data_IF_171149634050
#
_entry.id   IF_171149634050
#
_cell.length_a   1.000
_cell.length_b   1.000
_cell.length_c   1.000
_cell.angle_alpha   90.00
_cell.angle_beta   90.00
_cell.angle_gamma   90.00
#
_symmetry.space_group_name_H-M   'P 1'
#
loop_
_entity.id
_entity.type
_entity.pdbx_description
1 polymer ?
#
# COMPACT_ATOMS: atom_id res chain seq x y z
N UNK A 1 -51.86 13.38 44.74
CA UNK A 1 -51.26 13.68 46.13
C UNK A 1 -49.95 13.40 45.38
N UNK A 2 -49.18 13.67 44.52
CA UNK A 2 -48.30 15.09 44.51
C UNK A 2 -46.99 14.49 44.47
N UNK A 3 -45.92 14.94 44.30
CA UNK A 3 -45.39 15.87 43.23
C UNK A 3 -44.25 15.27 42.47
N UNK A 4 -43.69 15.77 41.02
CA UNK A 4 -42.88 16.64 40.60
C UNK A 4 -41.32 16.01 41.03
N UNK A 5 -40.62 15.95 39.82
CA UNK A 5 -39.84 16.89 38.85
C UNK A 5 -38.09 16.89 39.54
N UNK A 6 -36.92 17.10 39.16
CA UNK A 6 -36.76 17.97 37.70
C UNK A 6 -35.54 17.43 37.16
N UNK A 7 -35.15 17.55 36.20
CA UNK A 7 -33.46 17.81 35.29
C UNK A 7 -32.86 19.33 35.77
N UNK A 8 -32.20 19.41 35.65
CA UNK A 8 -31.48 20.25 34.70
C UNK A 8 -30.21 19.43 33.39
N UNK A 9 -30.93 20.10 32.26
CA UNK A 9 -29.97 19.89 31.15
C UNK A 9 -28.99 21.49 31.08
N UNK A 10 -28.25 21.13 31.09
CA UNK A 10 -26.74 22.19 30.01
C UNK A 10 -25.24 21.92 29.82
N UNK A 11 -24.76 22.63 28.39
CA UNK A 11 -25.42 23.05 27.44
C UNK A 11 -23.82 23.28 26.78
N UNK A 12 -23.40 22.36 25.62
CA UNK A 12 -22.35 23.22 24.87
C UNK A 12 -21.45 23.04 25.15
N UNK A 13 -20.01 23.14 24.10
CA UNK A 13 -19.36 23.59 23.39
C UNK A 13 -18.45 23.19 22.59
N UNK A 14 -18.77 22.17 21.60
CA UNK A 14 -17.59 21.85 20.44
C UNK A 14 -16.58 22.71 20.61
N UNK A 15 -14.99 22.38 20.43
CA UNK A 15 -14.09 22.81 19.86
C UNK A 15 -12.89 21.33 19.27
N UNK A 16 -12.64 20.87 18.39
CA UNK A 16 -11.89 20.50 17.58
C UNK A 16 -10.79 21.39 18.21
N UNK A 17 -10.17 21.15 18.51
CA UNK A 17 -8.39 21.87 18.99
C UNK A 17 -7.44 21.13 17.80
N UNK A 18 -7.63 22.02 16.19
CA UNK A 18 -7.25 21.99 15.60
C UNK A 18 -5.64 22.42 16.29
N UNK A 19 -4.54 21.26 16.03
CA UNK A 19 -2.90 21.03 16.69
C UNK A 19 -2.53 22.21 15.28
N UNK A 20 -2.46 22.82 15.70
CA UNK A 20 -1.56 24.05 15.28
C UNK A 20 -0.01 23.94 15.27
N UNK A 21 0.47 23.12 14.25
CA UNK A 21 1.43 23.18 13.94
C UNK A 21 2.07 24.33 14.05
N UNK A 22 2.79 25.12 14.91
CA UNK A 22 3.85 26.39 15.02
C UNK A 22 5.05 25.37 14.89
N UNK A 23 6.06 25.94 13.65
CA UNK A 23 7.40 25.67 13.69
C UNK A 23 8.08 26.78 13.71
N UNK A 24 7.99 26.97 15.56
CA UNK A 24 8.97 28.20 15.68
C UNK A 24 10.43 26.86 15.70
N UNK A 25 11.58 27.55 14.35
CA UNK A 25 12.80 27.65 14.68
C UNK A 25 13.31 28.76 15.62
N UNK A 26 13.74 28.37 16.71
CA UNK A 26 14.78 29.16 17.77
C UNK A 26 16.09 28.37 17.22
N UNK A 27 17.20 28.74 17.28
CA UNK A 27 18.40 28.49 17.07
C UNK A 27 19.45 29.57 18.05
N UNK A 28 19.04 29.42 19.38
CA UNK A 28 20.02 30.61 20.12
C UNK A 28 21.76 30.41 19.40
N UNK A 29 21.89 31.35 18.82
CA UNK A 29 23.46 31.55 18.79
C UNK A 29 24.45 31.83 20.09
N UNK A 30 25.21 31.50 20.08
CA UNK A 30 26.77 31.80 21.26
C UNK A 30 28.28 31.79 20.76
N UNK A 31 28.36 32.67 20.43
CA UNK A 31 29.81 32.77 20.24
C UNK A 31 31.09 32.31 20.84
N UNK A 32 32.71 32.34 20.53
CA UNK A 32 33.48 32.59 21.01
C UNK A 32 34.68 31.93 20.60
N UNK A 33 35.69 31.84 19.43
CA UNK A 33 36.95 31.17 19.33
C UNK A 33 37.51 31.66 17.72
N UNK A 34 38.32 32.51 17.85
CA UNK A 34 39.08 33.19 16.97
C UNK A 34 40.50 32.19 16.46
N UNK A 35 40.66 32.28 15.16
CA UNK A 35 41.82 32.12 14.56
C UNK A 35 42.19 32.50 13.24
N UNK A 36 43.39 33.34 12.68
CA UNK A 36 43.11 33.76 11.51
C UNK A 36 43.76 33.15 10.13
N UNK A 37 43.57 33.70 8.89
CA UNK A 37 44.02 32.98 7.66
C UNK A 37 42.99 33.19 6.58
N UNK A 38 44.15 33.88 5.72
CA UNK A 38 43.58 34.94 4.71
C UNK A 38 43.48 34.13 3.43
N UNK A 39 42.43 33.60 2.82
CA UNK A 39 42.55 33.85 1.15
C UNK A 39 40.90 34.03 0.45
N UNK A 40 40.99 34.54 -0.70
CA UNK A 40 39.98 34.48 -1.58
C UNK A 40 38.38 34.48 -1.72
N UNK A 41 37.83 35.79 -1.95
CA UNK A 41 36.56 35.83 -2.31
C UNK A 41 35.32 34.82 -3.35
N UNK A 42 34.46 35.26 -2.51
CA UNK A 42 32.84 34.50 -3.41
C UNK A 42 32.85 33.15 -3.83
N UNK A 43 31.47 33.03 -3.15
CA UNK A 43 29.84 32.51 -3.55
C UNK A 43 29.68 31.60 -3.06
N UNK A 44 29.02 30.65 -1.74
CA UNK A 44 27.86 30.14 -1.10
C UNK A 44 28.04 28.80 -0.94
N UNK A 45 27.61 28.58 0.28
CA UNK A 45 27.10 27.65 0.94
C UNK A 45 25.74 26.92 0.32
N UNK A 46 25.90 25.63 0.75
CA UNK A 46 24.14 24.80 1.23
C UNK A 46 23.42 24.29 0.14
N UNK A 47 23.31 22.58 -0.08
CA UNK A 47 22.12 22.35 0.37
C UNK A 47 22.40 20.74 0.82
N UNK A 48 22.30 20.55 2.37
CA UNK A 48 22.16 19.21 2.86
C UNK A 48 20.92 18.96 2.45
N UNK A 49 20.81 17.57 1.51
CA UNK A 49 19.82 17.55 1.14
C UNK A 49 18.59 16.81 2.45
N UNK A 50 17.78 17.48 3.04
CA UNK A 50 16.63 16.94 3.37
C UNK A 50 15.58 16.73 2.34
N UNK A 51 15.74 15.13 2.76
CA UNK A 51 14.22 14.83 1.89
C UNK A 51 13.34 15.07 0.68
N UNK A 52 13.89 13.63 -0.39
CA UNK A 52 12.68 13.29 -0.97
C UNK A 52 11.37 12.53 -0.62
N UNK A 53 10.93 12.56 0.54
CA UNK A 53 9.81 12.29 1.15
C UNK A 53 8.85 13.44 1.56
N UNK A 54 9.22 14.71 0.73
CA UNK A 54 7.82 15.83 1.21
C UNK A 54 7.68 15.86 -0.21
N UNK A 55 8.19 16.14 -1.25
CA UNK A 55 7.83 16.09 -2.39
C UNK A 55 6.62 14.75 -3.09
N UNK A 56 7.17 13.56 -2.49
CA UNK A 56 6.39 12.52 -2.77
C UNK A 56 4.89 12.37 -1.85
N UNK A 57 4.92 12.83 -0.89
CA UNK A 57 3.30 13.56 -0.02
C UNK A 57 2.40 14.36 -0.47
N UNK A 58 3.10 15.32 -1.35
CA UNK A 58 2.24 16.39 -2.31
C UNK A 58 2.24 16.09 -3.29
N UNK A 59 2.95 15.49 -3.54
CA UNK A 59 2.41 14.44 -5.44
C UNK A 59 1.31 14.05 -5.19
N UNK A 60 0.76 13.18 -4.10
CA UNK A 60 0.27 12.20 -3.42
C UNK A 60 -1.54 13.54 -3.31
N UNK A 61 -0.88 14.54 -2.84
CA UNK A 61 -2.73 15.32 -2.69
C UNK A 61 -2.57 15.98 -3.75
N UNK A 62 -1.93 16.08 -4.85
CA UNK A 62 -2.54 16.59 -5.56
C UNK A 62 -3.09 15.94 -6.69
N UNK A 63 -2.52 14.35 -6.93
CA UNK A 63 -2.97 13.63 -7.64
C UNK A 63 -4.48 13.47 -7.08
N UNK A 64 -5.04 13.18 -5.95
CA UNK A 64 -6.46 13.15 -5.14
C UNK A 64 -7.43 14.46 -5.40
N UNK A 65 -6.87 15.55 -5.02
CA UNK A 65 -7.12 16.97 -5.69
C UNK A 65 -8.01 16.85 -7.11
N UNK A 66 -6.73 16.25 -8.08
CA UNK A 66 -7.32 16.44 -9.64
C UNK A 66 -8.56 15.15 -9.44
N UNK A 67 -8.64 14.12 -9.46
CA UNK A 67 -9.57 12.69 -9.06
C UNK A 67 -10.84 13.84 -8.60
N UNK A 68 -10.75 14.12 -7.35
CA UNK A 68 -12.21 14.87 -6.84
C UNK A 68 -12.37 15.85 -7.49
N UNK A 69 -11.42 16.72 -8.64
CA UNK A 69 -12.35 17.73 -8.94
C UNK A 69 -12.73 17.43 -10.57
N UNK A 70 -12.89 16.20 -10.71
CA UNK A 70 -13.09 15.77 -12.06
C UNK A 70 -14.81 14.98 -11.94
N UNK A 71 -15.67 15.69 -12.75
CA UNK A 71 -16.45 14.94 -12.66
C UNK A 71 -16.43 13.57 -13.12
N UNK A 72 -17.55 12.52 -12.13
CA UNK A 72 -17.84 11.07 -12.92
C UNK A 72 -18.89 11.20 -13.71
N UNK A 73 -18.19 10.75 -15.22
CA UNK A 73 -19.31 10.70 -16.46
C UNK A 73 -20.59 9.32 -16.02
N UNK A 74 -21.69 9.75 -15.64
CA UNK A 74 -23.10 8.61 -15.16
C UNK A 74 -23.44 8.60 -13.72
N UNK A 75 -22.84 9.98 -12.92
CA UNK A 75 -23.62 9.96 -11.87
C UNK A 75 -25.29 10.65 -12.18
N UNK A 76 -26.01 9.40 -12.14
CA UNK A 76 -27.80 9.49 -11.84
C UNK A 76 -27.77 9.98 -10.00
N UNK A 77 -28.40 11.15 -10.03
CA UNK A 77 -28.60 11.36 -8.45
C UNK A 77 -29.61 10.34 -7.55
N UNK A 78 -28.69 9.40 -6.88
CA UNK A 78 -29.37 8.60 -6.03
C UNK A 78 -30.34 9.00 -5.04
N UNK A 79 -31.22 9.38 -5.54
CA UNK A 79 -33.20 10.29 -4.77
C UNK A 79 -32.89 10.33 -3.38
N UNK A 80 -33.16 11.05 -3.08
CA UNK A 80 -33.02 12.45 -1.73
C UNK A 80 -34.82 11.74 -1.26
N UNK A 81 -34.91 10.41 -0.69
CA UNK A 81 -36.07 9.86 0.10
C UNK A 81 -35.74 10.39 1.35
N UNK A 82 -36.94 12.05 1.65
CA UNK A 82 -37.20 12.46 2.28
C UNK A 82 -38.83 11.73 3.05
N UNK A 83 -38.62 11.15 4.41
CA UNK A 83 -39.90 10.27 4.57
C UNK A 83 -39.46 9.37 5.84
N UNK A 84 -40.34 9.94 6.88
CA UNK A 84 -40.66 8.88 8.01
C UNK A 84 -39.32 8.05 8.99
N UNK A 85 -39.29 8.51 10.15
CA UNK A 85 -38.02 7.33 10.60
C UNK A 85 -38.08 6.05 10.41
N UNK A 86 -39.27 5.02 10.14
CA UNK A 86 -38.97 4.13 9.45
C UNK A 86 -38.77 3.72 8.24
N UNK A 87 -38.29 4.84 7.47
CA UNK A 87 -37.94 5.16 5.82
C UNK A 87 -36.48 5.10 6.09
N UNK A 88 -36.19 6.24 7.35
CA UNK A 88 -34.29 6.26 7.77
C UNK A 88 -34.01 4.85 7.65
N UNK A 89 -34.96 4.27 8.61
CA UNK A 89 -34.26 3.07 9.51
C UNK A 89 -33.70 2.05 8.13
N UNK A 90 -34.52 2.14 7.07
CA UNK A 90 -34.41 1.12 6.07
C UNK A 90 -33.85 2.07 5.21
N UNK A 91 -33.20 2.73 4.97
CA UNK A 91 -32.38 3.61 4.26
C UNK A 91 -30.72 3.32 4.88
N UNK A 92 -30.62 3.23 6.05
CA UNK A 92 -29.76 2.81 6.88
C UNK A 92 -29.16 1.90 6.77
N UNK A 93 -29.88 0.75 6.97
CA UNK A 93 -29.31 -0.80 6.86
C UNK A 93 -29.29 -0.66 5.43
N UNK A 94 -29.68 -0.51 4.12
CA UNK A 94 -29.67 -0.44 2.90
C UNK A 94 -28.23 -0.21 3.13
N UNK A 95 -27.59 1.11 3.06
CA UNK A 95 -26.42 1.46 3.06
C UNK A 95 -25.52 0.59 4.14
N UNK A 96 -25.72 0.02 4.87
CA UNK A 96 -24.75 -0.62 5.55
C UNK A 96 -24.86 -2.07 5.00
N UNK A 97 -25.80 -2.59 4.59
CA UNK A 97 -25.34 -3.68 2.98
C UNK A 97 -24.34 -3.45 1.92
N UNK A 98 -24.77 -1.89 1.56
CA UNK A 98 -24.33 -1.26 0.59
C UNK A 98 -22.72 -1.69 0.78
N UNK A 99 -22.36 -1.50 1.84
CA UNK A 99 -20.52 -0.86 2.55
C UNK A 99 -20.41 -2.23 2.66
N UNK A 100 -21.09 -3.40 3.42
CA UNK A 100 -20.15 -4.89 3.78
C UNK A 100 -20.27 -5.70 2.91
N UNK A 101 -21.16 -5.24 1.80
CA UNK A 101 -20.99 -5.74 -0.18
C UNK A 101 -19.40 -4.90 -0.83
N UNK A 102 -19.53 -3.97 -0.73
CA UNK A 102 -17.87 -3.21 -0.89
C UNK A 102 -17.19 -3.94 -0.40
N UNK A 103 -16.94 -4.27 1.20
CA UNK A 103 -15.76 -4.61 2.02
C UNK A 103 -15.52 -6.39 1.21
N UNK A 104 -16.49 -7.01 0.93
CA UNK A 104 -16.10 -8.60 0.27
C UNK A 104 -15.99 -8.25 -0.73
N UNK A 105 -16.11 -7.17 -1.81
CA UNK A 105 -15.15 -6.85 -3.41
C UNK A 105 -13.71 -6.87 -2.74
N UNK A 106 -13.79 -5.78 -2.12
CA UNK A 106 -12.20 -5.64 -1.59
C UNK A 106 -11.22 -6.38 -1.29
N UNK A 107 -11.65 -7.90 -0.57
CA UNK A 107 -11.56 -8.82 -0.10
C UNK A 107 -10.88 -9.74 -1.29
N UNK A 108 -12.29 -9.78 -2.28
CA UNK A 108 -11.54 -10.27 -3.30
C UNK A 108 -10.89 -10.22 -4.35
N UNK A 109 -10.83 -8.64 -4.61
CA UNK A 109 -10.26 -7.79 -5.73
C UNK A 109 -8.48 -8.32 -4.86
N UNK A 110 -8.64 -8.14 -3.89
CA UNK A 110 -7.08 -8.21 -3.20
C UNK A 110 -6.66 -9.71 -3.41
N UNK A 111 -7.54 -10.63 -2.93
CA UNK A 111 -7.10 -12.13 -3.24
C UNK A 111 -6.75 -12.49 -4.80
N UNK A 112 -7.86 -11.86 -5.95
CA UNK A 112 -7.37 -12.14 -7.53
C UNK A 112 -6.17 -11.33 -7.91
N UNK A 113 -5.88 -9.98 -7.06
CA UNK A 113 -4.76 -9.56 -7.31
C UNK A 113 -3.13 -10.68 -6.98
N UNK A 114 -3.40 -10.75 -5.73
CA UNK A 114 -1.97 -11.48 -5.24
C UNK A 114 -1.89 -12.71 -6.39
N UNK A 115 -3.32 -13.94 -6.48
CA UNK A 115 -3.11 -15.07 -7.43
C UNK A 115 -2.34 -14.58 -8.94
N UNK A 116 -2.69 -13.44 -9.20
CA UNK A 116 -2.19 -13.07 -10.94
C UNK A 116 -0.68 -12.89 -10.50
N UNK A 117 -0.51 -12.25 -9.18
CA UNK A 117 0.69 -12.12 -9.25
C UNK A 117 1.62 -12.98 -9.24
N UNK A 118 1.11 -14.35 -7.99
CA UNK A 118 1.47 -15.33 -7.96
C UNK A 118 1.61 -16.29 -9.54
N UNK A 119 0.94 -16.34 -10.12
CA UNK A 119 1.14 -17.05 -11.46
C UNK A 119 2.29 -16.58 -12.17
N UNK A 120 1.71 -15.22 -12.44
CA UNK A 120 2.51 -14.37 -12.98
C UNK A 120 4.54 -14.67 -12.69
N UNK A 121 4.95 -14.83 -11.31
CA UNK A 121 6.33 -15.14 -11.36
C UNK A 121 6.61 -16.38 -11.22
N UNK A 122 5.22 -17.33 -10.99
CA UNK A 122 5.22 -18.65 -11.39
C UNK A 122 5.86 -18.48 -12.95
N UNK A 123 5.09 -18.43 -13.96
CA UNK A 123 5.39 -18.44 -15.21
C UNK A 123 6.76 -17.45 -15.64
N UNK A 124 7.14 -16.42 -15.07
CA UNK A 124 8.31 -16.08 -14.87
C UNK A 124 9.58 -17.01 -14.59
N UNK A 125 9.58 -17.43 -13.30
CA UNK A 125 10.42 -18.49 -12.88
C UNK A 125 10.99 -20.04 -13.70
N UNK A 126 9.58 -20.48 -14.35
CA UNK A 126 9.70 -21.45 -15.32
C UNK A 126 10.46 -20.69 -16.29
N UNK A 127 9.88 -19.94 -17.18
CA UNK A 127 10.39 -19.67 -18.53
C UNK A 127 12.25 -19.50 -18.39
N UNK A 128 12.27 -18.38 -17.22
CA UNK A 128 13.61 -18.41 -16.91
C UNK A 128 14.65 -19.68 -16.53
N UNK A 129 13.98 -20.16 -15.71
CA UNK A 129 14.56 -22.10 -15.85
C UNK A 129 14.38 -23.06 -17.09
N UNK A 130 13.53 -22.82 -18.32
CA UNK A 130 13.69 -23.48 -19.15
C UNK A 130 14.84 -22.91 -20.06
N UNK A 131 15.33 -21.56 -20.42
CA UNK A 131 16.28 -20.76 -20.74
C UNK A 131 17.58 -21.62 -20.11
N UNK A 132 18.18 -21.47 -18.46
CA UNK A 132 18.97 -22.11 -18.36
C UNK A 132 19.05 -23.24 -18.48
N UNK A 133 17.98 -23.64 -18.72
CA UNK A 133 18.34 -25.41 -18.70
C UNK A 133 18.63 -26.43 -20.27
N UNK A 134 18.22 -25.18 -21.07
CA UNK A 134 18.06 -25.28 -22.76
C UNK A 134 19.82 -25.01 -23.12
N UNK A 135 20.41 -23.97 -22.57
CA UNK A 135 21.64 -23.51 -22.42
C UNK A 135 22.26 -23.14 -21.27
N UNK A 136 23.14 -24.04 -20.47
CA UNK A 136 23.75 -24.19 -19.58
C UNK A 136 25.18 -23.07 -19.36
N UNK A 137 25.56 -22.34 -20.68
CA UNK A 137 26.18 -21.13 -20.51
C UNK A 137 25.42 -20.13 -20.44
N UNK A 138 24.39 -20.36 -20.05
CA UNK A 138 23.50 -18.72 -20.13
C UNK A 138 23.48 -18.69 -18.80
N UNK A 139 24.16 -17.27 -17.74
CA UNK A 139 23.99 -17.05 -16.20
C UNK A 139 22.19 -16.74 -15.71
N UNK A 140 21.81 -17.11 -14.90
CA UNK A 140 20.27 -16.55 -14.20
C UNK A 140 20.35 -15.01 -14.66
N UNK A 141 21.10 -14.08 -14.43
CA UNK A 141 20.75 -13.09 -15.15
C UNK A 141 20.56 -12.71 -16.16
N UNK A 142 21.20 -13.31 -17.30
CA UNK A 142 21.15 -13.03 -18.52
C UNK A 142 19.81 -13.90 -19.26
N UNK A 143 19.54 -14.55 -18.40
CA UNK A 143 18.04 -15.86 -18.82
C UNK A 143 16.78 -14.60 -18.34
N UNK A 144 16.89 -14.46 -17.09
CA UNK A 144 16.40 -13.05 -16.51
C UNK A 144 16.10 -11.86 -17.76
N UNK A 145 17.17 -11.52 -18.16
CA UNK A 145 17.05 -10.53 -19.32
C UNK A 145 16.28 -10.97 -20.09
N UNK A 146 16.84 -12.57 -20.61
CA UNK A 146 16.04 -12.78 -21.97
C UNK A 146 14.26 -12.28 -21.51
N UNK A 147 13.79 -13.16 -20.37
CA UNK A 147 12.41 -13.24 -20.18
C UNK A 147 12.02 -12.10 -20.36
N UNK A 148 12.56 -10.95 -19.60
CA UNK A 148 12.03 -9.43 -19.80
C UNK A 148 11.67 -8.27 -21.35
N UNK A 149 12.79 -9.28 -22.45
CA UNK A 149 12.77 -8.49 -23.76
C UNK A 149 11.31 -9.88 -23.91
N UNK A 150 11.49 -10.65 -24.05
CA UNK A 150 10.00 -11.65 -24.16
C UNK A 150 8.89 -10.85 -23.77
N UNK A 151 8.81 -10.40 -22.62
CA UNK A 151 7.70 -9.73 -22.21
C UNK A 151 7.14 -8.39 -22.46
N UNK A 152 8.39 -7.54 -22.42
CA UNK A 152 8.08 -5.95 -22.58
C UNK A 152 7.16 -5.61 -23.63
N UNK A 153 7.28 -6.17 -25.01
CA UNK A 153 6.80 -5.70 -26.26
C UNK A 153 5.08 -5.93 -26.48
N UNK A 154 4.82 -6.88 -25.09
CA UNK A 154 2.98 -6.77 -24.93
C UNK A 154 2.88 -6.22 -23.61
N UNK A 155 3.40 -5.25 -23.28
CA UNK A 155 3.00 -3.97 -21.78
C UNK A 155 3.42 -2.59 -22.82
N UNK A 156 2.40 -2.28 -23.66
CA UNK A 156 2.61 -0.99 -23.91
C UNK A 156 2.61 0.05 -22.42
N UNK A 157 3.09 0.98 -22.46
CA UNK A 157 3.40 1.54 -21.43
C UNK A 157 4.36 1.18 -20.59
N UNK A 158 4.64 0.26 -20.02
CA UNK A 158 5.33 -0.69 -19.19
C UNK A 158 6.99 -0.54 -19.42
N UNK A 159 7.72 0.57 -18.51
CA UNK A 159 9.24 0.67 -18.63
C UNK A 159 10.04 -1.32 -18.13
N UNK A 160 10.89 -1.34 -18.79
CA UNK A 160 11.83 -1.97 -18.42
C UNK A 160 11.89 -2.44 -16.68
N UNK A 161 12.35 -0.95 -16.67
CA UNK A 161 13.04 -0.86 -15.07
C UNK A 161 11.83 -1.21 -14.25
N UNK A 162 10.40 -0.77 -14.47
CA UNK A 162 9.26 -0.85 -13.67
C UNK A 162 8.86 -2.49 -13.91
N UNK A 163 8.96 -3.15 -14.72
CA UNK A 163 8.63 -4.85 -15.05
C UNK A 163 9.59 -5.19 -13.77
N UNK A 164 10.87 -4.93 -13.86
CA UNK A 164 11.60 -5.85 -12.89
C UNK A 164 11.54 -5.39 -11.19
N UNK A 165 10.84 -4.10 -11.03
CA UNK A 165 10.59 -3.98 -10.07
C UNK A 165 8.93 -4.46 -9.30
N UNK A 166 8.03 -4.48 -10.21
CA UNK A 166 6.86 -5.67 -9.83
C UNK A 166 6.93 -6.67 -9.99
N UNK A 167 8.34 -7.30 -10.80
CA UNK A 167 8.22 -8.68 -10.69
C UNK A 167 9.96 -9.27 -9.78
N UNK A 168 10.33 -8.44 -8.95
CA UNK A 168 10.89 -8.81 -7.84
C UNK A 168 9.88 -8.97 -6.99
N UNK A 169 8.83 -7.88 -6.34
CA UNK A 169 7.45 -7.70 -5.60
C UNK A 169 6.79 -9.27 -6.37
N UNK A 170 6.83 -9.83 -6.90
CA UNK A 170 5.82 -10.76 -7.25
C UNK A 170 6.54 -11.86 -6.62
N UNK A 171 7.65 -12.11 -6.91
CA UNK A 171 8.69 -13.22 -6.93
C UNK A 171 8.47 -13.05 -5.12
N UNK A 172 8.22 -12.32 -4.27
CA UNK A 172 8.18 -12.30 -2.96
C UNK A 172 6.85 -13.49 -2.37
N UNK A 173 5.63 -12.78 -3.39
CA UNK A 173 4.38 -13.70 -3.03
C UNK A 173 4.28 -15.02 -3.58
N UNK A 174 4.91 -15.33 -4.64
CA UNK A 174 5.52 -16.77 -4.94
C UNK A 174 6.20 -17.89 -3.93
N UNK A 175 7.31 -17.02 -3.88
CA UNK A 175 8.29 -17.77 -2.70
C UNK A 175 7.29 -17.79 -1.29
N UNK A 176 6.62 -17.65 -0.95
CA UNK A 176 5.84 -17.60 0.40
C UNK A 176 4.72 -18.61 0.09
N UNK A 177 3.51 -18.31 -0.87
CA UNK A 177 2.45 -19.32 -1.68
C UNK A 177 2.79 -20.85 -2.42
N UNK A 178 3.82 -20.46 -2.84
CA UNK A 178 4.30 -22.07 -3.08
C UNK A 178 4.61 -22.94 -2.32
N UNK A 179 5.26 -22.06 -0.95
CA UNK A 179 5.79 -23.31 -0.18
C UNK A 179 4.17 -23.53 0.42
N UNK A 180 3.28 -22.52 1.41
CA UNK A 180 2.46 -22.44 1.83
C UNK A 180 1.09 -23.61 1.70
N UNK A 181 1.46 -23.28 0.32
CA UNK A 181 0.21 -23.59 -0.46
C UNK A 181 -0.32 -22.96 -1.55
N UNK A 182 -0.88 -22.22 -2.83
CA UNK A 182 -1.78 -21.43 -3.43
C UNK A 182 -2.94 -21.49 -2.64
N UNK A 183 -3.86 -22.43 -2.28
CA UNK A 183 -5.19 -22.18 -1.90
C UNK A 183 -5.50 -21.42 -0.60
N UNK A 184 -4.11 -20.86 0.30
CA UNK A 184 -4.13 -19.96 1.33
C UNK A 184 -4.72 -18.69 0.95
N UNK A 185 -4.34 -18.42 -0.64
CA UNK A 185 -4.43 -16.58 -0.61
C UNK A 185 -5.78 -16.44 -0.66
N UNK A 186 -6.98 -17.82 -0.98
CA UNK A 186 -8.45 -17.36 -0.75
C UNK A 186 -8.85 -17.40 1.45
N UNK A 187 -7.30 -17.08 1.80
CA UNK A 187 -7.86 -16.87 3.57
C UNK A 187 -6.94 -15.83 3.61
N UNK A 188 -6.56 -14.94 3.19
CA UNK A 188 -6.15 -13.53 2.86
C UNK A 188 -7.12 -12.42 3.18
N UNK A 189 -7.32 -11.76 4.18
CA UNK A 189 -8.67 -11.18 4.22
C UNK A 189 -8.23 -9.42 3.87
N UNK A 190 -7.20 -8.76 5.05
CA UNK A 190 -6.85 -7.99 5.08
C UNK A 190 -5.73 -7.14 4.76
N UNK A 191 -4.88 -7.87 3.95
CA UNK A 191 -3.53 -7.88 3.44
C UNK A 191 -3.79 -7.73 1.84
N UNK A 192 -3.03 -6.77 1.20
CA UNK A 192 -3.16 -6.38 -0.25
C UNK A 192 -1.78 -7.14 -0.93
N UNK A 193 -1.59 -7.41 -2.34
CA UNK A 193 -0.82 -8.28 -2.89
C UNK A 193 0.70 -6.98 -2.46
N UNK A 194 0.52 -5.93 -2.77
CA UNK A 194 2.02 -4.85 -2.04
C UNK A 194 2.49 -4.84 -1.07
N UNK A 195 1.72 -4.84 0.36
CA UNK A 195 1.81 -4.87 1.28
C UNK A 195 2.78 -6.79 1.65
N UNK A 196 1.75 -7.95 1.17
CA UNK A 196 2.79 -8.75 0.88
C UNK A 196 4.29 -9.13 0.39
N UNK A 197 4.17 -8.18 -0.84
CA UNK A 197 5.27 -8.18 -1.39
C UNK A 197 6.93 -7.45 -0.89
N UNK A 198 6.02 -6.92 -0.04
CA UNK A 198 7.07 -5.94 0.90
C UNK A 198 8.04 -6.85 2.13
N UNK A 199 7.37 -8.39 2.36
CA UNK A 199 7.77 -9.02 3.25
C UNK A 199 9.70 -9.68 3.16
N UNK A 200 10.42 -9.38 4.02
CA UNK A 200 11.49 -9.48 3.79
C UNK A 200 11.93 -10.83 3.41
N UNK A 201 12.88 -11.67 2.97
CA UNK A 201 13.15 -13.45 3.32
C UNK A 201 13.28 -13.91 4.47
N UNK A 202 13.52 -13.12 5.67
CA UNK A 202 13.40 -13.71 6.80
C UNK A 202 11.73 -14.15 7.17
N UNK A 203 11.06 -13.03 6.99
CA UNK A 203 9.64 -12.82 7.26
C UNK A 203 8.98 -14.12 6.81
N UNK A 204 9.34 -14.16 5.61
CA UNK A 204 8.96 -15.01 4.86
C UNK A 204 8.69 -16.59 5.23
N UNK A 205 10.66 -16.57 5.41
CA UNK A 205 10.69 -18.03 5.89
C UNK A 205 9.95 -18.06 7.09
N UNK A 206 10.17 -17.13 8.03
CA UNK A 206 9.36 -17.54 9.38
C UNK A 206 8.03 -18.29 9.42
N UNK A 207 7.25 -17.24 8.33
CA UNK A 207 5.87 -18.09 8.06
C UNK A 207 5.50 -18.90 7.39
N UNK A 208 6.55 -19.41 6.53
CA UNK A 208 6.72 -20.92 6.28
C UNK A 208 6.66 -21.93 7.24
N UNK A 209 8.03 -21.70 8.02
CA UNK A 209 8.13 -22.80 9.17
C UNK A 209 6.75 -22.65 10.31
N UNK A 210 6.34 -21.96 10.52
CA UNK A 210 4.94 -21.94 11.44
C UNK A 210 3.63 -22.97 10.47
N UNK A 211 3.89 -22.92 9.08
CA UNK A 211 2.94 -23.97 7.99
C UNK A 211 3.37 -25.31 8.13
N UNK A 212 5.04 -25.49 8.03
CA UNK A 212 5.62 -26.89 7.80
C UNK A 212 5.99 -27.68 9.14
N UNK A 213 6.18 -26.59 10.22
CA UNK A 213 6.32 -27.23 11.52
C UNK A 213 5.50 -28.31 12.13
N UNK A 214 4.11 -27.51 12.50
CA UNK A 214 3.00 -27.95 12.50
C UNK A 214 2.36 -29.37 11.90
N UNK A 215 3.07 -30.02 10.94
CA UNK A 215 3.01 -31.11 10.45
C UNK A 215 3.97 -32.62 10.92
N UNK A 216 4.72 -31.92 11.85
CA UNK A 216 5.35 -33.29 12.70
C UNK A 216 4.65 -33.46 14.02
N UNK A 217 4.05 -32.96 14.41
CA UNK A 217 3.68 -33.37 15.99
C UNK A 217 2.34 -34.73 15.89
N UNK A 218 1.42 -35.09 14.89
CA UNK A 218 0.57 -35.78 14.53
C UNK A 218 1.13 -37.34 14.42
N UNK A 219 2.18 -37.85 14.58
CA UNK A 219 2.56 -39.28 14.48
C UNK A 219 2.59 -39.17 15.59
N UNK A 220 2.03 -39.88 16.94
CA UNK A 220 2.25 -40.95 17.94
C UNK A 220 1.17 -41.54 17.85
#
# INVERSE_FOLDING_TARGET
>A
MQEQATSPISNEKGTTNLVQINSSNQTDTNDAGTDEGNYSDAQTRTSRQASPKITREQDKLQGLLQELSTPTKGETDEDDVEGSEDSISQSLARLYQKASLAEKRVTKANQDEILCWYHYAEGFEKKVKDITDNNKKVKDQQARTQVYNFIIPHLPGVTKENLRKKTQKARNIYKLFKKIGVKRIKRVVSFSADTISKLTANQIQSIIDRFTNSTVDHVI
#
